data_IF_484996434390
#
_entry.id   IF_484996434390
#
_cell.length_a   1.000
_cell.length_b   1.000
_cell.length_c   1.000
_cell.angle_alpha   90.00
_cell.angle_beta   90.00
_cell.angle_gamma   90.00
#
_symmetry.space_group_name_H-M   'P 1'
#
loop_
_entity.id
_entity.type
_entity.pdbx_description
1 polymer ?
#
# COMPACT_ATOMS: atom_id res chain seq x y z
N UNK A 1 -45.54 5.97 -13.09
CA UNK A 1 -43.83 5.91 -13.58
C UNK A 1 -43.29 4.87 -12.91
N UNK A 2 -42.81 3.93 -13.21
CA UNK A 2 -42.70 2.94 -12.54
C UNK A 2 -41.56 2.78 -11.36
N UNK A 3 -41.63 2.30 -10.38
CA UNK A 3 -40.86 1.93 -9.03
C UNK A 3 -39.91 0.99 -9.46
N UNK A 4 -38.38 1.43 -10.53
CA UNK A 4 -37.35 0.68 -10.17
C UNK A 4 -35.99 1.25 -9.76
N UNK A 5 -35.87 1.20 -8.36
CA UNK A 5 -34.86 1.35 -7.62
C UNK A 5 -34.36 -0.17 -6.80
N UNK A 6 -33.65 -0.78 -7.52
CA UNK A 6 -32.59 -2.03 -7.44
C UNK A 6 -32.51 -2.31 -6.25
N UNK A 7 -32.46 -3.51 -5.45
CA UNK A 7 -31.78 -3.58 -4.35
C UNK A 7 -30.73 -3.46 -4.59
N UNK A 8 -29.84 -2.30 -4.51
CA UNK A 8 -28.54 -1.87 -3.31
C UNK A 8 -28.76 -2.20 -1.99
N UNK A 9 -27.98 -2.75 -1.51
CA UNK A 9 -28.09 -3.33 -0.12
C UNK A 9 -27.51 -1.96 0.81
N UNK A 10 -28.27 -0.92 1.63
CA UNK A 10 -27.27 -0.66 2.40
C UNK A 10 -26.64 -0.87 3.25
N UNK A 11 -25.23 -0.03 3.60
CA UNK A 11 -24.10 -0.45 4.47
C UNK A 11 -24.85 -0.29 5.74
N UNK A 12 -24.51 -1.33 6.45
CA UNK A 12 -24.52 -1.29 8.37
C UNK A 12 -23.72 0.03 8.64
N UNK A 13 -23.84 0.73 10.18
CA UNK A 13 -22.75 1.45 10.68
C UNK A 13 -21.65 0.70 10.97
N UNK A 14 -21.60 -0.85 11.07
CA UNK A 14 -20.52 -1.26 11.07
C UNK A 14 -19.43 -1.27 9.76
N UNK A 15 -20.07 -1.69 8.54
CA UNK A 15 -19.48 -1.66 7.09
C UNK A 15 -19.21 -0.44 6.78
N UNK A 16 -19.87 0.85 7.34
CA UNK A 16 -19.18 2.25 6.99
C UNK A 16 -18.47 2.33 7.90
N UNK A 17 -18.18 2.29 8.91
CA UNK A 17 -17.40 2.39 10.20
C UNK A 17 -16.17 1.48 9.53
N UNK A 18 -15.78 0.29 9.01
CA UNK A 18 -14.87 -0.61 9.01
C UNK A 18 -14.61 -0.12 7.49
N UNK A 19 -15.07 0.55 6.48
CA UNK A 19 -14.55 0.84 5.06
C UNK A 19 -14.16 1.95 5.20
N UNK A 20 -14.29 2.96 6.70
CA UNK A 20 -13.90 4.41 6.77
C UNK A 20 -12.26 3.78 7.04
N UNK A 21 -12.44 2.95 8.12
CA UNK A 21 -11.04 2.66 9.03
C UNK A 21 -10.02 1.93 8.15
N UNK A 22 -10.56 1.12 6.66
CA UNK A 22 -10.09 0.49 6.00
C UNK A 22 -8.89 2.11 5.02
N UNK A 23 -9.94 2.66 4.46
CA UNK A 23 -10.00 4.06 3.79
C UNK A 23 -8.26 4.92 4.54
N UNK A 24 -8.62 5.48 5.98
CA UNK A 24 -8.05 6.03 6.23
C UNK A 24 -6.45 5.08 6.78
N UNK A 25 -6.21 3.80 6.83
CA UNK A 25 -5.23 3.09 7.05
C UNK A 25 -4.32 3.04 5.66
N UNK A 26 -5.09 3.37 4.46
CA UNK A 26 -3.85 3.40 2.94
C UNK A 26 -3.81 4.64 3.58
N UNK A 27 -4.71 5.91 3.47
CA UNK A 27 -4.17 7.21 3.41
C UNK A 27 -2.95 7.60 4.32
N UNK A 28 -2.65 6.87 5.48
CA UNK A 28 -1.97 6.84 6.20
C UNK A 28 -0.57 6.10 5.66
N UNK A 29 -1.03 5.26 5.27
CA UNK A 29 0.28 4.85 4.52
C UNK A 29 0.86 4.98 3.36
N UNK A 30 -0.02 5.16 2.77
CA UNK A 30 0.41 6.43 0.97
C UNK A 30 1.49 7.74 1.74
N UNK A 31 0.61 8.29 2.54
CA UNK A 31 1.24 9.45 2.97
C UNK A 31 2.24 9.52 3.80
N UNK A 32 2.47 8.74 4.57
CA UNK A 32 4.02 8.22 5.34
C UNK A 32 4.75 7.66 4.36
N UNK A 33 4.87 6.92 3.06
CA UNK A 33 5.55 6.48 2.31
C UNK A 33 6.04 7.31 0.91
N UNK A 34 4.92 8.40 0.99
CA UNK A 34 5.10 9.83 0.41
C UNK A 34 6.44 10.58 0.87
N UNK A 35 6.52 10.54 2.67
CA UNK A 35 6.91 11.36 2.88
C UNK A 35 8.47 10.84 3.40
N UNK A 36 8.10 9.51 3.15
CA UNK A 36 9.90 8.88 3.66
C UNK A 36 10.51 9.39 1.99
N UNK A 37 10.03 9.00 1.10
CA UNK A 37 10.39 9.54 -0.59
C UNK A 37 10.81 11.04 -0.60
N UNK A 38 10.01 11.82 0.20
CA UNK A 38 10.21 12.87 -0.27
C UNK A 38 11.75 13.34 1.01
N UNK A 39 11.74 12.96 2.23
CA UNK A 39 13.38 12.84 2.89
C UNK A 39 14.16 12.03 2.40
N UNK A 40 13.94 11.05 1.67
CA UNK A 40 15.05 10.10 1.44
C UNK A 40 15.45 9.82 0.10
N UNK A 41 14.43 10.34 -1.13
CA UNK A 41 14.49 10.54 -2.92
C UNK A 41 13.98 9.16 -3.22
N UNK A 42 13.92 8.31 -4.47
CA UNK A 42 13.45 7.97 -4.46
C UNK A 42 14.20 6.36 -4.93
N UNK A 43 13.24 5.67 -3.16
CA UNK A 43 14.14 4.62 -3.09
C UNK A 43 12.93 3.67 -2.93
N UNK A 44 13.36 2.04 -3.22
CA UNK A 44 12.75 1.11 -2.94
C UNK A 44 12.58 0.44 -1.58
N UNK A 45 11.68 -0.08 -0.95
CA UNK A 45 10.24 -0.28 -2.00
C UNK A 45 9.34 0.78 -1.69
N UNK A 46 9.54 1.98 -1.12
CA UNK A 46 8.50 3.22 -1.34
C UNK A 46 8.11 3.21 -2.03
N UNK A 47 9.06 3.97 -3.65
CA UNK A 47 8.56 4.35 -4.84
C UNK A 47 7.70 3.24 -5.43
N UNK A 48 7.53 1.82 -5.38
CA UNK A 48 6.52 0.85 -5.80
C UNK A 48 5.15 1.15 -4.92
N UNK A 49 4.93 1.35 -3.37
CA UNK A 49 4.20 0.98 -2.44
C UNK A 49 3.31 1.94 -2.52
N UNK A 50 3.80 3.24 -2.89
CA UNK A 50 3.06 4.31 -2.51
C UNK A 50 2.29 4.27 -4.41
N UNK A 51 2.58 3.54 -4.74
CA UNK A 51 1.76 3.52 -6.03
C UNK A 51 0.71 2.44 -5.83
N UNK A 52 1.25 1.61 -5.12
CA UNK A 52 -0.06 0.37 -4.43
C UNK A 52 -1.02 1.08 -3.90
N UNK A 53 -0.67 1.87 -2.55
CA UNK A 53 -1.38 2.42 -1.74
C UNK A 53 -2.36 3.47 -2.87
N UNK A 54 -1.94 4.12 -3.65
CA UNK A 54 -3.11 4.93 -3.94
C UNK A 54 -4.15 3.87 -4.90
N UNK A 55 -3.69 2.52 -5.36
CA UNK A 55 -5.07 2.23 -5.86
C UNK A 55 -5.88 1.05 -5.17
N UNK A 56 -5.05 1.38 -4.09
CA UNK A 56 -5.54 0.59 -2.68
C UNK A 56 -6.96 1.74 -2.46
N UNK A 57 -6.36 2.89 -1.95
CA UNK A 57 -6.94 3.96 -1.76
C UNK A 57 -8.51 4.28 -3.18
N UNK A 58 -8.09 4.02 -4.36
CA UNK A 58 -9.00 3.95 -5.50
C UNK A 58 -9.94 2.85 -5.72
N UNK A 59 -9.50 1.20 -5.09
CA UNK A 59 -10.35 0.46 -5.19
C UNK A 59 -11.61 0.88 -4.07
N UNK A 60 -11.14 0.73 -2.42
CA UNK A 60 -11.82 1.26 -1.48
C UNK A 60 -13.03 2.81 -2.15
N UNK A 61 -12.55 3.55 -2.03
CA UNK A 61 -13.21 4.81 -2.89
C UNK A 61 -14.46 4.36 -3.82
N UNK A 62 -14.01 3.83 -4.56
CA UNK A 62 -14.90 2.62 -5.73
C UNK A 62 -16.20 2.46 -4.89
N UNK A 63 -15.72 1.74 -3.44
CA UNK A 63 -17.13 0.91 -2.65
C UNK A 63 -17.87 2.40 -2.12
N UNK A 64 -17.23 3.03 -1.74
CA UNK A 64 -18.21 4.06 -0.98
C UNK A 64 -18.81 5.01 -2.13
N UNK A 65 -18.60 5.35 -3.08
CA UNK A 65 -19.28 5.48 -4.52
C UNK A 65 -20.58 4.83 -4.89
N UNK A 66 -20.27 3.75 -5.09
CA UNK A 66 -20.95 2.57 -5.36
C UNK A 66 -22.30 2.22 -4.33
N UNK A 67 -22.11 2.53 -2.95
CA UNK A 67 -22.90 2.75 -2.12
C UNK A 67 -23.67 3.97 -1.91
N UNK A 68 -23.20 5.10 -2.69
CA UNK A 68 -23.66 6.40 -2.32
C UNK A 68 -23.12 7.22 -0.88
N UNK A 69 -22.20 6.63 -0.43
CA UNK A 69 -21.55 7.44 0.61
C UNK A 69 -20.51 8.57 0.79
N UNK A 70 -20.50 9.54 1.56
CA UNK A 70 -19.59 10.50 1.33
C UNK A 70 -17.86 9.75 1.43
N UNK A 71 -16.91 10.13 0.40
CA UNK A 71 -15.97 9.56 1.14
C UNK A 71 -14.89 10.40 2.28
N UNK A 72 -15.15 9.74 3.11
CA UNK A 72 -13.66 10.90 3.84
C UNK A 72 -12.70 11.69 3.42
N UNK A 73 -12.35 12.59 3.69
CA UNK A 73 -10.90 13.57 3.04
C UNK A 73 -9.86 13.20 3.79
N UNK A 74 -8.73 12.61 3.05
CA UNK A 74 -7.60 12.43 3.55
C UNK A 74 -6.78 13.77 4.17
N UNK A 75 -6.43 13.44 5.63
CA UNK A 75 -5.56 14.32 6.66
C UNK A 75 -4.57 14.33 6.63
N UNK A 76 -3.67 13.28 6.13
CA UNK A 76 -2.79 13.19 7.05
C UNK A 76 -1.27 13.49 5.74
N UNK A 77 -1.66 14.26 4.89
CA UNK A 77 -0.47 14.84 3.96
C UNK A 77 0.31 15.92 4.92
N UNK A 78 1.75 15.56 5.47
CA UNK A 78 2.02 16.33 6.48
C UNK A 78 1.70 16.45 8.24
N UNK A 79 1.39 14.98 8.35
CA UNK A 79 0.71 14.74 9.88
C UNK A 79 1.23 13.55 9.89
N UNK A 80 2.37 12.89 9.18
CA UNK A 80 3.01 11.28 9.51
C UNK A 80 4.33 11.58 9.86
N UNK A 81 4.46 10.63 10.78
CA UNK A 81 5.88 10.27 11.06
C UNK A 81 7.34 10.54 10.08
N UNK A 82 8.30 11.21 10.84
CA UNK A 82 9.10 10.76 10.44
C UNK A 82 10.54 10.00 10.94
N UNK A 83 11.66 9.75 9.86
CA UNK A 83 12.51 8.56 10.61
C UNK A 83 13.84 9.18 10.21
N UNK A 84 14.61 8.90 10.93
CA UNK A 84 15.75 9.04 11.41
C UNK A 84 17.08 8.57 10.43
N UNK A 85 16.59 7.22 9.64
CA UNK A 85 17.28 6.42 8.67
C UNK A 85 16.48 5.63 7.56
N UNK A 86 16.38 5.37 6.70
CA UNK A 86 16.01 4.52 5.44
C UNK A 86 15.62 3.46 6.10
N UNK A 87 16.61 2.40 7.24
CA UNK A 87 16.25 1.20 7.49
C UNK A 87 15.21 1.49 8.73
N UNK A 88 15.20 2.51 9.87
CA UNK A 88 13.82 2.84 10.49
C UNK A 88 12.35 2.98 9.87
N UNK A 89 12.41 3.28 8.62
CA UNK A 89 11.18 3.65 7.67
C UNK A 89 10.99 1.94 7.06
N UNK A 90 12.15 1.35 7.10
CA UNK A 90 12.20 0.11 5.98
C UNK A 90 11.38 -0.93 7.40
N UNK A 91 11.49 -0.88 8.59
CA UNK A 91 11.62 -1.53 9.80
C UNK A 91 10.06 -0.95 10.52
N UNK A 92 9.87 0.32 10.45
CA UNK A 92 8.26 0.52 10.39
C UNK A 92 7.19 0.64 9.75
N UNK A 93 7.37 -0.15 8.22
CA UNK A 93 6.84 -0.55 7.14
C UNK A 93 6.89 -2.30 7.52
N UNK A 94 7.94 -2.67 7.85
CA UNK A 94 7.65 -3.88 8.08
C UNK A 94 6.63 -3.98 9.35
N UNK A 95 6.25 -3.57 10.69
CA UNK A 95 5.55 -3.22 11.59
C UNK A 95 4.19 -2.88 10.99
N UNK A 96 3.88 -1.95 10.01
CA UNK A 96 2.28 -1.58 9.35
C UNK A 96 2.06 -2.60 8.62
N UNK A 97 2.49 -3.47 8.19
CA UNK A 97 2.03 -4.25 7.41
C UNK A 97 1.41 -5.76 8.41
N UNK A 98 2.76 -5.69 9.08
CA UNK A 98 1.88 -6.61 10.36
C UNK A 98 0.35 -6.50 10.68
N UNK A 99 0.59 -5.10 11.08
CA UNK A 99 -0.83 -4.44 12.03
C UNK A 99 -1.91 -4.43 11.02
N UNK A 100 -1.76 -3.64 9.54
CA UNK A 100 -2.68 -4.09 8.21
C UNK A 100 -3.18 -5.19 8.37
N UNK A 101 -2.15 -6.19 8.33
CA UNK A 101 -2.93 -7.82 8.54
C UNK A 101 -3.94 -8.14 9.88
N UNK A 102 -3.81 -7.89 10.58
CA UNK A 102 -4.69 -7.85 11.88
C UNK A 102 -6.23 -7.07 11.59
N UNK A 103 -5.44 -5.83 10.61
CA UNK A 103 -6.81 -5.13 10.73
C UNK A 103 -7.59 -5.76 9.39
N UNK A 104 -7.05 -6.24 8.41
CA UNK A 104 -8.15 -7.32 7.69
C UNK A 104 -8.89 -8.15 8.10
N UNK A 105 -7.74 -8.71 8.63
CA UNK A 105 -8.87 -9.90 9.46
C UNK A 105 -9.87 -9.71 10.24
N UNK A 106 -10.11 -8.40 10.79
CA UNK A 106 -11.07 -8.09 11.65
C UNK A 106 -12.06 -7.70 10.31
N UNK A 107 -12.01 -6.82 9.57
CA UNK A 107 -12.51 -6.17 8.47
C UNK A 107 -13.23 -7.62 7.64
N UNK A 108 -12.46 -8.48 7.53
CA UNK A 108 -13.54 -9.49 6.59
C UNK A 108 -14.40 -10.27 7.34
N UNK A 109 -13.96 -10.04 8.60
CA UNK A 109 -15.21 -10.83 9.30
C UNK A 109 -16.57 -9.74 9.84
N UNK A 110 -16.48 -8.71 9.54
CA UNK A 110 -17.35 -7.40 9.36
C UNK A 110 -18.73 -7.53 8.69
N UNK A 111 -18.32 -8.15 7.31
CA UNK A 111 -19.43 -8.35 6.32
C UNK A 111 -19.80 -9.56 5.28
N UNK A 112 -20.73 -9.72 4.65
CA UNK A 112 -20.71 -10.50 4.19
C UNK A 112 -21.12 -10.02 2.71
N UNK A 113 -20.66 -9.15 2.40
CA UNK A 113 -21.07 -8.30 1.11
C UNK A 113 -19.65 -8.85 0.24
N UNK A 114 -19.90 -9.67 -0.72
CA UNK A 114 -18.82 -9.86 -2.05
C UNK A 114 -18.00 -8.84 -2.39
N UNK A 115 -18.63 -7.76 -2.39
CA UNK A 115 -18.01 -6.74 -3.29
C UNK A 115 -16.81 -6.25 -2.31
N UNK A 116 -17.53 -5.65 -1.59
CA UNK A 116 -16.42 -5.49 -0.02
C UNK A 116 -15.30 -6.53 0.07
N UNK A 117 -15.90 -8.00 0.65
CA UNK A 117 -14.96 -8.63 0.63
C UNK A 117 -13.91 -8.84 -0.56
N UNK A 118 -14.21 -8.90 -1.46
CA UNK A 118 -13.37 -8.78 -2.92
C UNK A 118 -12.35 -7.90 -2.93
N UNK A 119 -12.45 -6.11 -2.40
CA UNK A 119 -11.69 -5.11 -2.30
C UNK A 119 -10.83 -5.65 -0.77
N UNK A 120 -11.66 -5.70 0.04
CA UNK A 120 -10.17 -6.58 1.22
C UNK A 120 -9.71 -7.54 1.29
N UNK A 121 -9.61 -8.89 0.16
CA UNK A 121 -8.95 -10.04 0.49
C UNK A 121 -7.37 -9.34 -0.41
N UNK A 122 -8.22 -8.61 -1.64
CA UNK A 122 -6.92 -7.95 -2.72
C UNK A 122 -6.12 -7.34 -1.87
N UNK A 123 -6.84 -6.39 -1.37
CA UNK A 123 -5.74 -5.15 -0.71
C UNK A 123 -5.18 -6.30 0.48
N UNK A 124 -5.67 -6.83 1.40
CA UNK A 124 -4.81 -7.88 2.35
C UNK A 124 -3.56 -8.57 1.60
N UNK A 125 -4.36 -9.45 0.86
CA UNK A 125 -2.97 -10.31 -0.18
C UNK A 125 -1.86 -9.61 -1.05
N UNK A 126 -2.26 -8.45 -1.42
CA UNK A 126 -0.95 -7.34 -1.83
C UNK A 126 -0.23 -6.60 -0.44
N UNK A 127 -0.45 -6.88 0.62
CA UNK A 127 0.30 -6.05 1.91
C UNK A 127 0.80 -7.58 2.22
N UNK A 128 0.46 -9.10 2.33
CA UNK A 128 1.01 -9.73 2.95
C UNK A 128 1.98 -10.58 2.37
N UNK A 129 1.57 -10.54 0.75
CA UNK A 129 2.56 -11.27 -0.36
C UNK A 129 3.19 -10.38 -0.93
N UNK A 130 3.79 -9.21 -1.07
CA UNK A 130 4.00 -8.36 -1.54
C UNK A 130 4.57 -6.86 -0.74
N UNK A 131 4.01 -6.17 0.07
CA UNK A 131 4.57 -5.14 0.53
C UNK A 131 5.46 -5.44 2.04
N UNK A 132 4.96 -6.85 2.91
CA UNK A 132 5.78 -7.12 3.96
C UNK A 132 6.80 -7.82 3.34
N UNK A 133 6.72 -9.07 2.37
CA UNK A 133 8.31 -8.87 1.84
C UNK A 133 8.99 -8.06 1.40
N UNK A 134 8.81 -7.01 0.65
CA UNK A 134 9.43 -6.06 0.22
C UNK A 134 10.36 -5.16 0.86
N UNK A 135 9.34 -5.01 2.36
CA UNK A 135 10.12 -3.84 3.44
C UNK A 135 11.02 -4.69 4.06
N UNK A 136 10.55 -6.15 4.04
CA UNK A 136 11.83 -7.56 4.90
C UNK A 136 12.91 -7.41 4.46
N UNK A 137 12.97 -7.41 3.01
CA UNK A 137 13.92 -7.09 2.16
C UNK A 137 14.83 -6.03 2.31
N UNK A 138 14.05 -4.47 2.48
CA UNK A 138 14.70 -3.66 2.56
C UNK A 138 15.88 -3.11 4.16
N UNK A 139 15.15 -3.51 4.96
CA UNK A 139 15.58 -4.32 6.40
C UNK A 139 16.63 -4.74 6.22
N UNK A 140 16.89 -6.31 5.61
CA UNK A 140 18.06 -6.62 5.21
C UNK A 140 19.44 -6.31 4.22
N UNK A 141 18.78 -4.97 3.38
CA UNK A 141 19.83 -4.49 2.89
C UNK A 141 20.18 -3.20 3.81
N UNK A 142 20.00 -3.29 4.64
CA UNK A 142 20.24 -1.73 5.49
C UNK A 142 19.58 -0.87 5.34
N UNK A 143 18.82 -0.63 4.64
CA UNK A 143 18.30 0.65 4.37
C UNK A 143 19.50 1.53 2.93
N UNK A 144 20.10 0.38 2.52
CA UNK A 144 20.93 0.85 1.51
C UNK A 144 20.55 1.39 0.00
N UNK A 145 20.41 2.66 -0.55
CA UNK A 145 20.01 3.29 -1.88
C UNK A 145 21.06 2.35 -2.71
N UNK A 146 20.45 1.16 -2.89
CA UNK A 146 21.02 0.27 -4.29
C UNK A 146 20.27 1.20 -5.48
N UNK A 147 20.46 2.69 -5.95
CA UNK A 147 20.12 2.70 -7.52
C UNK A 147 20.37 1.70 -8.08
N UNK A 148 19.72 1.39 -8.69
CA UNK A 148 19.74 -0.15 -9.98
C UNK A 148 20.22 0.62 -11.31
N UNK A 149 21.70 1.17 -11.01
CA UNK A 149 22.23 1.72 -11.71
C UNK A 149 23.91 1.48 -12.33
N UNK A 150 24.15 0.36 -11.33
CA UNK A 150 25.19 -0.85 -11.45
C UNK A 150 25.38 -1.37 -12.83
N UNK A 151 25.13 -0.92 -14.16
CA UNK A 151 25.48 -1.14 -15.38
C UNK A 151 26.46 -0.67 -15.90
N UNK A 152 27.84 -0.47 -15.50
CA UNK A 152 28.52 -0.18 -16.16
C UNK A 152 30.34 -0.61 -15.64
N UNK A 153 30.76 -1.59 -16.11
CA UNK A 153 32.14 -2.23 -15.27
C UNK A 153 33.01 -3.36 -15.80
N UNK A 154 33.34 -3.04 -17.59
CA UNK A 154 34.27 -3.73 -18.45
C UNK A 154 35.72 -3.99 -17.64
N UNK A 155 35.61 -5.00 -18.44
CA UNK A 155 37.39 -5.67 -18.94
C UNK A 155 37.91 -6.97 -18.80
N UNK A 156 38.26 -7.81 -19.62
CA UNK A 156 39.31 -8.15 -20.43
C UNK A 156 39.38 -9.28 -21.05
N UNK A 157 39.90 -8.80 -22.40
CA UNK A 157 40.23 -9.20 -23.81
C UNK A 157 41.46 -10.99 -23.96
N UNK A 158 41.17 -11.69 -24.24
CA UNK A 158 42.49 -12.36 -25.27
C UNK A 158 41.90 -12.57 -26.02
N UNK A 159 42.15 -11.82 -28.01
CA UNK A 159 43.38 -12.59 -28.93
C UNK A 159 43.07 -13.62 -29.82
N UNK A 160 42.29 -12.90 -30.80
CA UNK A 160 42.49 -14.31 -31.81
C UNK A 160 44.11 -14.11 -32.30
N UNK A 161 44.85 -15.26 -32.82
CA UNK A 161 45.67 -15.47 -33.38
C UNK A 161 45.86 -16.98 -34.07
N UNK A 162 45.17 -16.37 -34.98
CA UNK A 162 46.05 -18.31 -36.46
C UNK A 162 47.34 -17.81 -36.97
N UNK A 163 47.48 -18.68 -37.20
CA UNK A 163 48.94 -19.10 -37.75
C UNK A 163 49.38 -20.82 -37.77
#
# INVERSE_FOLDING_TARGET
>A
MGTNTETGERLSATELADLVAALDDEYMARATYAQVLADFGEVRPFINIVEAENRHVEALVGVFERYGVAVPDDTWPGRVPRYGSLREACEAGVTAEVENADLYERLLAGTDKADILGVYRNLQAASQERHLEAFRRCVERGGSLTNGHDGHGRRRRRRRGQR
#
